data_IF_533058010256
#
_entry.id   IF_533058010256
#
_cell.length_a   1.000
_cell.length_b   1.000
_cell.length_c   1.000
_cell.angle_alpha   90.00
_cell.angle_beta   90.00
_cell.angle_gamma   90.00
#
_symmetry.space_group_name_H-M   'P 1'
#
loop_
_entity.id
_entity.type
_entity.pdbx_description
1 polymer ?
#
# COMPACT_ATOMS: atom_id res chain seq x y z
N UNK A 1 33.34 -0.13 -10.61
CA UNK A 1 33.24 -0.55 -8.65
C UNK A 1 31.85 0.17 -8.75
N UNK A 2 31.90 1.53 -8.42
CA UNK A 2 30.41 2.33 -8.43
C UNK A 2 29.11 2.29 -9.41
N UNK A 3 28.92 2.35 -10.83
CA UNK A 3 28.05 1.82 -11.81
C UNK A 3 27.49 0.15 -10.97
N UNK A 4 28.43 -0.86 -11.04
CA UNK A 4 27.88 -2.22 -10.61
C UNK A 4 27.39 -2.07 -9.57
N UNK A 5 27.34 -1.05 -8.61
CA UNK A 5 26.57 -1.18 -7.07
C UNK A 5 25.29 -0.55 -7.53
N UNK A 6 25.20 0.31 -8.03
CA UNK A 6 23.86 1.23 -8.25
C UNK A 6 22.58 0.07 -8.91
N UNK A 7 23.49 -0.38 -10.19
CA UNK A 7 22.59 -1.32 -10.95
C UNK A 7 22.02 -2.57 -9.64
N UNK A 8 23.21 -3.22 -9.03
CA UNK A 8 22.47 -4.21 -8.18
C UNK A 8 21.18 -3.53 -7.34
N UNK A 9 21.32 -2.33 -6.85
CA UNK A 9 20.27 -1.66 -6.23
C UNK A 9 19.19 -1.22 -6.89
N UNK A 10 19.07 -0.76 -7.97
CA UNK A 10 18.27 -0.81 -8.85
C UNK A 10 17.40 -2.14 -9.70
N UNK A 11 17.90 -3.11 -9.76
CA UNK A 11 17.41 -4.32 -9.91
C UNK A 11 16.73 -4.51 -8.55
N UNK A 12 17.43 -5.20 -7.42
CA UNK A 12 16.50 -5.33 -6.02
C UNK A 12 15.41 -4.65 -6.29
N UNK A 13 15.72 -3.50 -5.78
CA UNK A 13 14.36 -2.48 -5.81
C UNK A 13 13.03 -2.71 -6.98
N UNK A 14 13.92 -2.99 -8.37
CA UNK A 14 12.17 -3.39 -8.76
C UNK A 14 11.98 -4.53 -8.84
N UNK A 15 13.16 -5.54 -8.56
CA UNK A 15 12.51 -7.13 -8.19
C UNK A 15 11.46 -7.04 -7.09
N UNK A 16 11.75 -6.12 -6.13
CA UNK A 16 10.98 -6.32 -5.16
C UNK A 16 9.91 -5.73 -5.45
N UNK A 17 9.20 -4.57 -5.89
CA UNK A 17 8.25 -3.50 -6.28
C UNK A 17 7.52 -4.47 -7.07
N UNK A 18 8.28 -4.96 -8.33
CA UNK A 18 7.13 -6.43 -8.57
C UNK A 18 6.56 -7.81 -8.52
N UNK A 19 7.19 -7.57 -7.29
CA UNK A 19 7.07 -8.87 -6.32
C UNK A 19 5.54 -8.46 -5.68
N UNK A 20 6.10 -7.56 -5.08
CA UNK A 20 4.56 -6.55 -4.51
C UNK A 20 3.93 -6.23 -4.91
N UNK A 21 3.62 -5.54 -6.42
CA UNK A 21 2.67 -5.50 -7.32
C UNK A 21 3.04 -3.82 -6.91
N UNK A 22 3.56 -2.88 -6.60
CA UNK A 22 3.96 -1.80 -6.17
C UNK A 22 3.32 -0.66 -7.66
N UNK A 23 2.75 0.28 -6.99
CA UNK A 23 1.62 0.73 -8.18
C UNK A 23 2.82 1.82 -8.52
N UNK A 24 2.51 2.17 -10.07
CA UNK A 24 3.51 3.16 -10.39
C UNK A 24 2.99 4.55 -10.34
N UNK A 25 1.79 4.56 -10.09
CA UNK A 25 0.74 5.81 -9.70
C UNK A 25 -0.38 5.82 -8.97
N UNK A 26 -0.11 6.83 -8.30
CA UNK A 26 -0.77 6.95 -6.90
C UNK A 26 -1.42 8.59 -7.38
N UNK A 27 -2.78 8.57 -6.77
CA UNK A 27 -4.00 9.83 -6.63
C UNK A 27 -4.57 10.15 -4.83
N UNK A 28 -4.39 11.20 -5.00
CA UNK A 28 -4.96 11.27 -3.23
C UNK A 28 -6.08 12.00 -3.61
N UNK A 29 -7.06 11.94 -3.15
CA UNK A 29 -8.61 12.37 -3.16
C UNK A 29 -9.43 12.53 -2.05
N UNK A 30 -9.68 13.90 -1.55
CA UNK A 30 -10.78 13.72 -0.37
C UNK A 30 -11.98 13.03 -0.30
N UNK A 31 -12.57 12.76 -2.03
CA UNK A 31 -14.08 11.96 -1.63
C UNK A 31 -14.15 11.91 -3.65
N UNK A 32 -13.93 10.53 -3.25
CA UNK A 32 -14.15 10.27 -5.13
C UNK A 32 -15.23 8.82 -5.02
N UNK A 33 -16.32 8.81 -5.56
CA UNK A 33 -17.51 7.53 -6.05
C UNK A 33 -16.32 6.47 -6.71
N UNK A 34 -16.68 4.93 -5.68
CA UNK A 34 -16.00 3.92 -6.99
C UNK A 34 -16.60 3.78 -8.33
N UNK A 35 -17.19 4.34 -8.84
CA UNK A 35 -17.55 4.39 -10.75
C UNK A 35 -16.18 5.09 -10.77
N UNK A 36 -15.55 5.91 -10.22
CA UNK A 36 -14.19 6.47 -10.81
C UNK A 36 -12.95 5.80 -10.91
N UNK A 37 -12.86 4.50 -10.34
CA UNK A 37 -12.24 3.73 -10.61
C UNK A 37 -12.64 2.96 -12.00
N UNK A 38 -13.75 2.59 -12.21
CA UNK A 38 -14.15 1.67 -13.75
C UNK A 38 -13.60 2.54 -14.60
N UNK A 39 -14.17 3.77 -14.75
CA UNK A 39 -13.59 5.02 -15.86
C UNK A 39 -12.24 5.28 -15.87
N UNK A 40 -11.38 4.79 -15.10
CA UNK A 40 -9.85 4.88 -14.58
C UNK A 40 -8.80 3.46 -15.41
N UNK A 41 -9.92 2.76 -15.10
CA UNK A 41 -9.25 1.33 -15.55
C UNK A 41 -9.84 1.47 -17.20
N UNK A 42 -10.45 2.05 -17.37
CA UNK A 42 -10.46 2.39 -19.34
C UNK A 42 -9.56 3.13 -20.03
N UNK A 43 -8.94 3.85 -19.02
CA UNK A 43 -8.03 4.39 -19.85
C UNK A 43 -6.83 3.44 -20.66
N UNK A 44 -6.56 3.21 -21.92
CA UNK A 44 -4.90 3.14 -22.57
C UNK A 44 -3.77 2.87 -21.58
N UNK A 45 -3.75 1.64 -21.48
CA UNK A 45 -2.08 1.57 -20.31
C UNK A 45 -2.52 1.25 -19.10
N UNK A 46 -3.70 1.44 -18.31
CA UNK A 46 -4.05 0.90 -17.17
C UNK A 46 -4.17 -0.28 -16.94
N UNK A 47 -3.38 -0.94 -16.35
CA UNK A 47 -3.84 -2.44 -16.21
C UNK A 47 -4.49 -2.93 -15.37
N UNK A 48 -4.31 -1.84 -13.81
CA UNK A 48 -4.74 -2.24 -12.74
C UNK A 48 -5.41 -0.64 -12.07
N UNK A 49 -6.54 -0.97 -11.05
CA UNK A 49 -6.67 -0.08 -10.27
C UNK A 49 -7.04 -0.42 -8.64
N UNK A 50 -6.87 -0.64 -8.20
CA UNK A 50 -7.16 -0.68 -6.30
C UNK A 50 -7.62 0.78 -5.83
N UNK A 51 -8.85 0.39 -4.67
CA UNK A 51 -8.95 1.84 -4.48
C UNK A 51 -9.13 1.40 -2.87
N UNK A 52 -8.97 2.62 -2.35
CA UNK A 52 -7.80 2.13 -0.36
C UNK A 52 -8.53 3.40 0.35
N UNK A 53 -9.20 3.44 1.09
CA UNK A 53 -9.11 4.43 2.27
C UNK A 53 -7.69 4.54 2.99
N UNK A 54 -7.17 6.18 2.95
CA UNK A 54 -6.12 6.51 3.58
C UNK A 54 -6.17 7.49 4.66
N UNK A 55 -5.94 7.33 6.07
CA UNK A 55 -6.10 8.47 6.38
C UNK A 55 -4.79 8.78 7.83
N UNK A 56 -3.82 9.45 7.93
CA UNK A 56 -3.45 9.97 9.21
C UNK A 56 -4.18 10.46 10.33
N UNK A 57 -3.78 9.39 11.43
CA UNK A 57 -4.05 9.51 12.86
C UNK A 57 -2.98 9.73 13.76
N UNK A 58 -3.15 10.14 14.54
CA UNK A 58 -2.27 10.30 15.92
C UNK A 58 -2.68 9.28 16.58
N UNK A 59 -1.54 8.44 16.70
CA UNK A 59 -1.26 7.13 17.70
C UNK A 59 -0.46 7.35 18.93
N UNK A 60 -0.77 6.92 19.82
CA UNK A 60 -0.36 6.38 21.38
C UNK A 60 0.32 5.22 21.22
N UNK A 61 1.86 5.20 21.19
CA UNK A 61 2.42 3.81 21.13
C UNK A 61 3.50 3.86 22.34
N UNK A 62 3.36 2.03 22.50
CA UNK A 62 4.15 2.05 23.79
C UNK A 62 5.43 1.82 23.52
N UNK A 63 6.06 2.76 24.28
CA UNK A 63 7.84 2.90 24.30
C UNK A 63 7.97 4.22 23.60
N UNK A 64 6.96 5.07 23.17
CA UNK A 64 7.41 6.49 22.88
C UNK A 64 6.90 7.24 23.85
N UNK A 65 7.84 8.46 23.79
CA UNK A 65 7.19 9.55 24.76
C UNK A 65 6.24 10.43 24.37
N UNK A 66 6.41 10.86 23.33
CA UNK A 66 5.10 11.69 22.29
C UNK A 66 4.26 11.16 21.31
N UNK A 67 3.26 11.48 20.89
CA UNK A 67 2.32 10.72 19.97
C UNK A 67 3.03 11.03 18.71
N UNK A 68 3.01 9.53 17.76
CA UNK A 68 3.69 9.72 16.55
C UNK A 68 1.98 9.90 16.02
N UNK A 69 2.57 10.44 14.36
CA UNK A 69 1.14 10.68 13.21
C UNK A 69 2.09 9.28 12.19
N UNK A 70 0.44 8.55 12.45
CA UNK A 70 0.78 7.35 11.60
C UNK A 70 -0.18 7.32 10.46
N UNK A 71 -0.13 6.83 9.15
CA UNK A 71 -0.60 6.85 8.60
C UNK A 71 -1.78 5.32 8.38
N UNK A 72 -2.90 5.03 8.36
CA UNK A 72 -3.68 4.10 8.08
C UNK A 72 -4.10 3.76 6.92
N UNK A 73 -3.81 2.52 6.40
CA UNK A 73 -4.35 2.27 4.44
C UNK A 73 -5.42 0.87 4.68
N UNK A 74 -6.63 0.96 4.65
CA UNK A 74 -7.32 0.00 4.63
C UNK A 74 -6.66 -1.03 3.67
N UNK A 75 -7.24 -2.43 4.40
CA UNK A 75 -6.59 -3.98 3.11
C UNK A 75 -8.12 -4.17 2.56
N UNK A 76 -8.20 -5.04 1.74
CA UNK A 76 -9.53 -5.49 1.47
C UNK A 76 -9.84 -6.86 2.85
N UNK A 77 -11.04 -6.80 2.72
CA UNK A 77 -12.11 -7.22 3.80
C UNK A 77 -11.71 -8.57 3.28
N UNK A 78 -11.38 -9.07 2.07
CA UNK A 78 -11.11 -10.75 1.68
C UNK A 78 -10.29 -10.55 0.59
N UNK A 79 -9.23 -11.60 0.62
CA UNK A 79 -8.09 -11.85 0.06
C UNK A 79 -6.66 -11.24 -0.23
N UNK A 80 -5.91 -11.05 -0.65
CA UNK A 80 -4.42 -10.24 -0.85
C UNK A 80 -4.94 -9.25 -1.41
N UNK A 81 -4.32 -7.92 -1.10
CA UNK A 81 -4.01 -6.28 -2.40
C UNK A 81 -3.61 -6.55 -3.66
N UNK A 82 -4.71 -6.37 -4.40
CA UNK A 82 -4.16 -6.38 -6.31
C UNK A 82 -2.88 -5.78 -6.51
N UNK A 83 -2.94 -4.37 -5.78
CA UNK A 83 -1.63 -3.51 -5.95
C UNK A 83 -1.07 -3.04 -4.27
N UNK A 84 0.11 -3.31 -4.34
CA UNK A 84 1.16 -2.91 -3.18
C UNK A 84 0.39 -3.60 -2.05
N UNK A 85 0.88 -4.91 -2.02
CA UNK A 85 0.51 -6.16 -1.22
C UNK A 85 1.98 -5.89 -0.47
N UNK A 86 1.50 -6.16 0.93
CA UNK A 86 2.45 -6.49 2.58
C UNK A 86 3.27 -6.94 2.10
N UNK A 87 4.29 -6.94 2.38
CA UNK A 87 5.79 -7.60 2.71
C UNK A 87 5.63 -7.98 4.02
N UNK A 88 4.66 -8.41 4.43
CA UNK A 88 5.00 -9.03 6.09
C UNK A 88 5.58 -9.49 6.71
N UNK A 89 6.56 -9.23 7.66
CA UNK A 89 8.00 -9.87 8.00
C UNK A 89 8.00 -10.92 9.14
N UNK A 90 6.72 -10.28 10.16
CA UNK A 90 6.36 -10.76 11.54
C UNK A 90 5.31 -11.08 12.04
N UNK A 91 4.23 -11.84 12.53
CA UNK A 91 2.87 -11.56 12.94
C UNK A 91 2.34 -12.51 11.59
N UNK A 92 0.77 -11.66 11.87
CA UNK A 92 -0.14 -12.13 10.51
C UNK A 92 -0.67 -10.68 10.03
N UNK A 93 -1.78 -10.81 8.97
CA UNK A 93 -2.92 -9.73 8.79
C UNK A 93 -3.91 -9.67 9.57
N UNK A 94 -4.17 -8.73 9.63
CA UNK A 94 -5.58 -8.90 10.32
C UNK A 94 -6.95 -9.81 9.89
N UNK A 95 -7.55 -9.96 10.68
CA UNK A 95 -8.25 -11.64 10.47
C UNK A 95 -10.19 -10.49 10.01
N UNK A 96 -10.73 -11.27 9.40
CA UNK A 96 -11.95 -10.92 8.85
C UNK A 96 -13.13 -10.86 10.34
N UNK A 97 -13.66 -9.85 10.40
CA UNK A 97 -14.25 -9.46 11.16
C UNK A 97 -13.61 -9.39 12.87
N UNK A 98 -12.61 -9.20 13.12
CA UNK A 98 -11.72 -8.73 14.30
C UNK A 98 -11.39 -7.01 14.11
N UNK A 99 -12.50 -6.41 14.79
CA UNK A 99 -12.57 -5.04 14.72
C UNK A 99 -11.50 -4.48 15.49
N UNK A 100 -10.81 -5.17 16.23
CA UNK A 100 -9.99 -4.56 17.29
C UNK A 100 -8.26 -4.90 16.90
N UNK A 101 -8.49 -5.24 15.80
CA UNK A 101 -6.56 -5.45 14.85
C UNK A 101 -6.86 -4.28 13.95
N UNK A 102 -5.55 -4.08 14.06
CA UNK A 102 -5.05 -3.12 12.85
C UNK A 102 -3.62 -3.35 11.98
#
# INVERSE_FOLDING_TARGET
>A
MSLTALDSLDETAEAYYNRYRFAHVFALVKRAPERLARRIAEIPGVQAVETRISKFATLDLEGFPEPAIGRLMSIPERGESLLNRLALREGRLVSPGREDEV
#
